data_IF_234537074671
#
_entry.id   IF_234537074671
#
_cell.length_a   1.000
_cell.length_b   1.000
_cell.length_c   1.000
_cell.angle_alpha   90.00
_cell.angle_beta   90.00
_cell.angle_gamma   90.00
#
_symmetry.space_group_name_H-M   'P 1'
#
loop_
_entity.id
_entity.type
_entity.pdbx_description
1 polymer ?
#
# COMPACT_ATOMS: atom_id res chain seq x y z
N UNK A 1 -26.27 7.70 -16.91
CA UNK A 1 -25.80 8.86 -16.69
C UNK A 1 -26.49 9.75 -15.84
N UNK A 2 -28.29 9.49 -15.38
CA UNK A 2 -28.53 10.24 -14.12
C UNK A 2 -27.94 10.55 -12.80
N UNK A 3 -27.03 9.56 -12.50
CA UNK A 3 -26.32 9.41 -11.56
C UNK A 3 -24.99 10.79 -11.79
N UNK A 4 -24.60 10.92 -12.82
CA UNK A 4 -23.44 11.90 -12.72
C UNK A 4 -24.51 13.17 -12.90
N UNK A 5 -25.20 13.46 -13.15
CA UNK A 5 -26.14 15.05 -13.22
C UNK A 5 -26.07 15.21 -11.73
N UNK A 6 -26.88 14.50 -11.21
CA UNK A 6 -27.15 13.97 -9.51
C UNK A 6 -25.70 14.63 -8.77
N UNK A 7 -24.38 13.67 -9.02
CA UNK A 7 -23.35 14.21 -8.74
C UNK A 7 -22.91 15.53 -8.73
N UNK A 8 -22.77 16.24 -9.97
CA UNK A 8 -22.56 17.55 -10.19
C UNK A 8 -23.66 18.40 -9.85
N UNK A 9 -25.39 18.22 -9.52
CA UNK A 9 -26.09 18.99 -8.68
C UNK A 9 -25.76 18.97 -7.46
N UNK A 10 -25.00 18.01 -6.53
CA UNK A 10 -24.64 18.09 -5.60
C UNK A 10 -23.79 18.91 -5.54
N UNK A 11 -22.31 18.55 -6.16
CA UNK A 11 -20.88 18.98 -5.80
C UNK A 11 -21.26 20.50 -5.94
N UNK A 12 -22.55 21.34 -6.55
CA UNK A 12 -22.59 23.07 -7.05
C UNK A 12 -23.12 23.09 -5.47
N UNK A 13 -23.48 21.98 -5.10
CA UNK A 13 -24.58 22.88 -3.78
C UNK A 13 -23.74 22.60 -2.09
N UNK A 14 -22.58 21.98 -2.44
CA UNK A 14 -21.57 20.99 -1.37
C UNK A 14 -21.38 21.90 -0.50
N UNK A 15 -21.30 21.76 0.65
CA UNK A 15 -21.11 22.27 2.11
C UNK A 15 -20.61 22.28 3.53
N UNK A 16 -20.27 20.46 3.18
CA UNK A 16 -20.00 19.64 4.16
C UNK A 16 -19.51 18.90 3.50
N UNK A 17 -17.85 17.60 3.83
CA UNK A 17 -17.51 16.84 3.54
C UNK A 17 -18.81 15.85 3.09
N UNK A 18 -19.59 15.67 3.80
CA UNK A 18 -20.33 13.90 3.33
C UNK A 18 -21.18 14.61 1.66
N UNK A 19 -21.40 15.61 1.35
CA UNK A 19 -21.95 15.74 -0.14
C UNK A 19 -20.55 15.18 -1.03
N UNK A 20 -18.92 15.40 -0.63
CA UNK A 20 -18.55 15.07 -1.87
C UNK A 20 -18.04 13.90 -2.06
N UNK A 21 -18.52 12.76 -0.72
CA UNK A 21 -18.66 11.54 -0.33
C UNK A 21 -19.90 10.67 -1.44
N UNK A 22 -21.27 11.62 -1.38
CA UNK A 22 -22.67 11.25 -1.85
C UNK A 22 -22.39 11.33 -2.92
N UNK A 23 -21.51 12.08 -3.62
CA UNK A 23 -21.35 12.62 -5.09
C UNK A 23 -20.17 11.66 -5.46
N UNK A 24 -18.80 10.91 -4.84
CA UNK A 24 -17.97 10.03 -5.34
C UNK A 24 -18.59 8.81 -5.29
N UNK A 25 -20.09 7.85 -4.62
CA UNK A 25 -20.68 6.77 -5.01
C UNK A 25 -21.75 6.72 -6.03
N UNK A 26 -21.95 8.09 -6.54
CA UNK A 26 -22.69 8.07 -8.02
C UNK A 26 -21.52 8.30 -9.06
N UNK A 27 -20.74 8.54 -8.94
CA UNK A 27 -19.38 8.83 -10.01
C UNK A 27 -19.15 7.23 -9.77
N UNK A 28 -19.31 6.77 -9.07
CA UNK A 28 -18.36 5.19 -9.01
C UNK A 28 -19.58 4.34 -9.58
N UNK A 29 -20.57 4.66 -9.30
CA UNK A 29 -21.69 3.71 -10.12
C UNK A 29 -21.65 3.97 -11.67
N UNK A 30 -21.65 5.19 -11.80
CA UNK A 30 -21.97 5.46 -13.30
C UNK A 30 -20.80 4.82 -14.40
N UNK A 31 -19.38 4.35 -13.39
CA UNK A 31 -18.84 3.62 -14.37
C UNK A 31 -19.09 2.11 -14.74
N UNK A 32 -20.41 1.49 -14.55
CA UNK A 32 -20.97 0.45 -14.56
C UNK A 32 -21.13 0.24 -16.27
N UNK A 33 -21.39 1.30 -16.94
CA UNK A 33 -21.59 2.14 -18.40
C UNK A 33 -20.16 2.59 -18.85
N UNK A 34 -19.28 1.89 -19.31
CA UNK A 34 -17.85 2.18 -19.53
C UNK A 34 -18.06 3.45 -20.49
N UNK A 35 -18.79 2.66 -21.32
CA UNK A 35 -18.66 3.51 -22.92
C UNK A 35 -19.49 4.88 -22.63
N UNK A 36 -20.71 5.28 -22.12
CA UNK A 36 -21.31 5.91 -22.15
C UNK A 36 -20.61 7.12 -21.06
N UNK A 37 -20.32 6.34 -19.78
CA UNK A 37 -19.05 7.16 -19.07
C UNK A 37 -18.42 7.98 -19.63
N UNK A 38 -17.02 6.96 -20.34
CA UNK A 38 -16.16 7.73 -20.80
C UNK A 38 -16.59 8.54 -21.70
N UNK A 39 -16.87 8.56 -22.60
CA UNK A 39 -17.63 9.78 -23.43
C UNK A 39 -17.96 11.02 -22.92
N UNK A 40 -18.99 10.76 -21.66
CA UNK A 40 -18.95 11.49 -20.85
C UNK A 40 -18.27 12.54 -20.18
N UNK A 41 -17.79 11.71 -19.46
CA UNK A 41 -16.36 12.32 -19.25
C UNK A 41 -15.26 13.41 -19.50
N UNK A 42 -14.81 12.70 -20.97
CA UNK A 42 -14.21 13.12 -22.18
C UNK A 42 -15.00 14.73 -22.49
N UNK A 43 -15.99 14.66 -22.53
CA UNK A 43 -16.84 15.80 -22.34
C UNK A 43 -16.87 16.56 -21.51
N UNK A 44 -17.11 16.70 -20.27
CA UNK A 44 -17.01 16.95 -19.50
C UNK A 44 -15.71 17.66 -18.48
N UNK A 45 -14.42 17.31 -19.14
CA UNK A 45 -13.23 18.09 -18.48
C UNK A 45 -12.24 19.21 -19.91
N UNK A 46 -13.37 19.32 -20.72
CA UNK A 46 -13.59 20.48 -21.38
C UNK A 46 -14.49 21.67 -20.92
N UNK A 47 -15.35 21.33 -19.99
CA UNK A 47 -16.54 22.17 -19.43
C UNK A 47 -16.13 23.32 -19.06
N UNK A 48 -16.61 24.63 -19.13
CA UNK A 48 -16.32 25.85 -18.72
C UNK A 48 -16.23 25.74 -17.43
N UNK A 49 -17.73 25.31 -16.83
CA UNK A 49 -17.99 24.59 -15.16
C UNK A 49 -16.61 24.06 -14.48
N UNK A 50 -16.20 24.31 -13.51
CA UNK A 50 -15.32 23.78 -12.67
C UNK A 50 -15.44 22.59 -12.67
N UNK A 51 -17.17 22.53 -11.89
CA UNK A 51 -17.96 21.31 -11.00
C UNK A 51 -18.14 20.14 -11.94
N UNK A 52 -18.41 20.77 -13.21
CA UNK A 52 -18.00 20.13 -14.30
C UNK A 52 -16.96 18.89 -14.62
N UNK A 53 -15.75 20.02 -14.80
CA UNK A 53 -14.39 19.45 -14.78
C UNK A 53 -14.00 18.52 -13.91
N UNK A 54 -14.01 19.09 -12.80
CA UNK A 54 -14.03 18.15 -11.42
C UNK A 54 -14.90 17.04 -11.68
N UNK A 55 -15.72 16.78 -11.83
CA UNK A 55 -16.42 15.20 -11.86
C UNK A 55 -16.04 14.41 -13.44
N UNK A 56 -15.94 15.24 -14.30
CA UNK A 56 -15.23 14.67 -15.41
C UNK A 56 -14.02 14.08 -15.24
N UNK A 57 -13.20 14.46 -14.50
CA UNK A 57 -11.85 14.16 -14.44
C UNK A 57 -11.96 12.94 -13.28
N UNK A 58 -12.70 13.16 -12.18
CA UNK A 58 -12.98 12.30 -11.08
C UNK A 58 -13.48 10.60 -11.93
N UNK A 59 -14.19 11.02 -13.09
CA UNK A 59 -14.64 9.54 -13.28
C UNK A 59 -13.87 9.30 -14.57
N UNK A 60 -13.12 9.82 -15.26
CA UNK A 60 -12.10 9.45 -16.01
C UNK A 60 -10.76 8.45 -14.63
N UNK A 61 -10.66 8.84 -13.62
CA UNK A 61 -9.72 8.40 -12.88
C UNK A 61 -10.55 6.62 -12.37
N UNK A 62 -11.46 7.20 -11.75
CA UNK A 62 -12.45 5.41 -12.02
C UNK A 62 -12.51 4.65 -13.00
N UNK A 63 -12.71 5.81 -14.43
CA UNK A 63 -12.82 4.50 -15.43
C UNK A 63 -11.37 3.48 -16.08
N UNK A 64 -10.26 4.26 -15.85
CA UNK A 64 -8.98 3.97 -15.76
C UNK A 64 -8.42 2.63 -15.44
N UNK A 65 -8.81 2.88 -14.17
CA UNK A 65 -8.60 1.39 -13.11
C UNK A 65 -9.86 0.35 -13.74
N UNK A 66 -11.08 0.51 -14.58
CA UNK A 66 -11.53 -0.33 -15.19
C UNK A 66 -11.57 -1.20 -16.61
N UNK A 67 -10.45 -0.08 -17.27
CA UNK A 67 -10.57 -0.62 -18.49
C UNK A 67 -8.77 0.51 -19.01
N UNK A 68 -7.72 -0.43 -19.23
CA UNK A 68 -6.82 -0.25 -19.21
C UNK A 68 -6.31 0.38 -20.38
N UNK A 69 -7.25 0.26 -21.62
CA UNK A 69 -7.40 0.80 -23.11
C UNK A 69 -7.43 2.69 -23.10
N UNK A 70 -7.95 2.49 -21.60
CA UNK A 70 -7.95 4.80 -21.54
C UNK A 70 -6.72 5.27 -20.68
N UNK A 71 -5.78 4.27 -20.15
CA UNK A 71 -5.51 4.88 -19.77
C UNK A 71 -4.09 6.37 -20.51
N UNK A 72 -3.86 5.84 -21.49
CA UNK A 72 -3.27 6.80 -22.30
C UNK A 72 -4.14 7.93 -22.89
N UNK A 73 -5.02 8.10 -23.33
CA UNK A 73 -6.04 9.31 -23.63
C UNK A 73 -6.49 9.95 -21.96
N UNK A 74 -6.99 8.94 -20.99
CA UNK A 74 -7.04 10.06 -19.67
C UNK A 74 -5.96 10.67 -19.40
N UNK A 75 -4.36 10.31 -19.37
CA UNK A 75 -3.41 10.58 -18.97
C UNK A 75 -3.27 12.20 -19.83
N UNK A 76 -3.39 12.01 -21.23
CA UNK A 76 -3.56 13.15 -22.01
C UNK A 76 -3.99 14.61 -21.70
N UNK A 77 -5.35 14.19 -21.65
CA UNK A 77 -6.84 14.52 -21.21
C UNK A 77 -6.22 15.40 -19.29
N UNK A 78 -5.82 14.99 -18.44
CA UNK A 78 -5.63 15.22 -17.72
C UNK A 78 -4.28 16.19 -17.64
N UNK A 79 -3.32 15.76 -18.71
CA UNK A 79 -2.34 16.61 -18.51
C UNK A 79 -2.72 18.07 -19.67
N UNK A 80 -3.53 18.03 -20.23
CA UNK A 80 -3.61 19.10 -20.85
C UNK A 80 -4.67 19.81 -20.15
N UNK A 81 -5.29 19.79 -18.99
CA UNK A 81 -6.56 20.02 -18.68
C UNK A 81 -5.73 20.73 -17.43
N UNK A 82 -4.59 20.14 -16.66
CA UNK A 82 -3.58 20.35 -16.01
C UNK A 82 -2.45 21.73 -16.20
N UNK A 83 -2.56 21.88 -17.56
CA UNK A 83 -1.29 23.23 -18.16
C UNK A 83 -2.56 24.77 -18.10
N UNK A 84 -3.87 24.15 -17.74
CA UNK A 84 -4.52 25.28 -18.31
C UNK A 84 -5.70 25.55 -16.82
N UNK A 85 -5.63 24.99 -15.75
CA UNK A 85 -6.88 25.02 -14.83
C UNK A 85 -6.45 25.89 -13.24
N UNK A 86 -7.40 26.79 -12.98
CA UNK A 86 -6.87 27.13 -12.25
C UNK A 86 -7.50 26.88 -10.62
N UNK A 87 -8.57 26.28 -10.89
CA UNK A 87 -9.32 25.83 -9.42
C UNK A 87 -9.06 24.68 -8.54
N UNK A 88 -8.46 24.82 -7.59
CA UNK A 88 -8.16 23.84 -6.89
C UNK A 88 -8.69 22.33 -6.69
N UNK A 89 -10.20 22.75 -6.67
CA UNK A 89 -10.80 21.46 -6.37
C UNK A 89 -10.35 20.60 -7.68
N UNK A 90 -10.70 20.87 -8.75
CA UNK A 90 -10.43 20.52 -10.02
C UNK A 90 -8.95 20.21 -9.84
N UNK A 91 -8.03 20.78 -9.51
CA UNK A 91 -6.53 20.27 -9.17
C UNK A 91 -6.18 19.23 -8.61
N UNK A 92 -7.00 18.89 -7.22
CA UNK A 92 -7.42 17.50 -6.67
C UNK A 92 -7.44 16.18 -7.08
N UNK A 93 -8.58 16.87 -8.47
CA UNK A 93 -9.08 15.60 -8.93
C UNK A 93 -8.16 15.20 -10.05
N UNK A 94 -7.15 16.10 -10.87
CA UNK A 94 -5.84 16.35 -11.71
C UNK A 94 -5.26 15.21 -11.14
N UNK A 95 -4.44 15.41 -9.62
CA UNK A 95 -3.78 15.04 -9.05
C UNK A 95 -3.82 13.27 -9.15
N UNK A 96 -4.99 12.95 -8.20
CA UNK A 96 -6.09 11.71 -8.42
C UNK A 96 -5.92 11.07 -9.46
N UNK A 97 -6.75 11.39 -10.52
CA UNK A 97 -6.36 10.80 -11.88
C UNK A 97 -5.14 10.63 -12.31
N UNK A 98 -4.24 11.52 -12.40
CA UNK A 98 -2.55 11.69 -12.34
C UNK A 98 -2.01 9.44 -12.11
N UNK A 99 -1.69 10.14 -10.78
CA UNK A 99 -1.90 8.89 -9.96
C UNK A 99 -2.18 7.21 -10.37
N UNK A 100 -3.86 7.55 -10.44
CA UNK A 100 -4.69 6.26 -11.20
C UNK A 100 -4.04 5.61 -12.36
N UNK A 101 -3.74 6.47 -13.21
CA UNK A 101 -3.26 6.33 -14.83
C UNK A 101 -1.71 5.16 -13.88
N UNK A 102 -0.88 5.63 -13.54
CA UNK A 102 0.20 4.81 -13.33
C UNK A 102 1.44 5.19 -14.23
N UNK A 103 1.21 5.97 -15.04
CA UNK A 103 2.26 6.74 -16.23
C UNK A 103 3.16 7.49 -15.55
N UNK A 104 4.67 7.11 -15.24
CA UNK A 104 5.38 8.06 -15.17
C UNK A 104 5.69 9.28 -15.89
N UNK A 105 4.78 9.23 -17.12
CA UNK A 105 4.83 10.71 -17.73
C UNK A 105 4.02 11.79 -16.92
N UNK A 106 3.36 11.07 -15.76
CA UNK A 106 2.41 12.21 -14.69
C UNK A 106 3.41 13.09 -13.47
N UNK A 107 4.48 12.42 -13.59
CA UNK A 107 5.10 13.19 -12.31
C UNK A 107 5.43 14.04 -12.47
N UNK A 108 6.31 15.02 -13.65
CA UNK A 108 6.35 16.04 -13.31
C UNK A 108 5.51 16.53 -12.94
N UNK A 109 4.12 17.02 -13.25
CA UNK A 109 2.59 17.10 -12.64
C UNK A 109 2.74 17.37 -11.44
N UNK A 110 2.60 16.07 -10.99
CA UNK A 110 2.33 15.70 -9.63
C UNK A 110 3.55 16.20 -8.66
N UNK A 111 4.70 16.69 -9.29
CA UNK A 111 5.66 17.06 -8.50
C UNK A 111 5.44 18.39 -8.41
N UNK A 112 4.96 19.15 -9.38
CA UNK A 112 4.16 20.48 -9.36
C UNK A 112 3.58 21.02 -8.12
N UNK A 113 2.42 19.76 -8.30
CA UNK A 113 1.10 20.12 -7.30
C UNK A 113 1.34 19.55 -6.15
N UNK A 114 2.61 19.15 -5.62
CA UNK A 114 3.18 19.04 -4.31
C UNK A 114 3.39 20.24 -3.31
N UNK A 115 3.31 21.20 -4.70
CA UNK A 115 4.04 22.62 -3.59
C UNK A 115 2.46 23.75 -4.25
N UNK A 116 1.46 22.82 -4.57
CA UNK A 116 0.01 23.89 -4.77
C UNK A 116 0.22 23.91 -3.10
N UNK A 117 -0.69 25.46 -3.09
CA UNK A 117 -1.37 26.40 -1.76
C UNK A 117 -1.93 25.84 -0.63
N UNK A 118 -3.23 24.87 -1.73
CA UNK A 118 -4.37 24.27 -1.53
C UNK A 118 -4.13 22.72 -0.61
N UNK A 119 -4.31 22.32 0.99
CA UNK A 119 -3.65 21.39 1.29
C UNK A 119 -4.71 19.99 0.95
N UNK A 120 -5.96 20.29 0.15
CA UNK A 120 -6.26 19.27 -0.56
C UNK A 120 -5.59 18.62 -1.99
N UNK A 121 -5.16 19.61 -2.25
CA UNK A 121 -4.39 19.19 -3.47
C UNK A 121 -3.45 18.67 -2.68
N UNK A 122 -2.64 19.04 -2.00
CA UNK A 122 -1.10 18.72 -1.50
C UNK A 122 -0.92 17.30 -1.16
N UNK A 123 -2.52 17.01 -0.23
CA UNK A 123 -3.24 15.74 0.17
C UNK A 123 -3.08 14.26 -1.09
N UNK A 124 -4.03 15.07 -2.06
CA UNK A 124 -4.60 13.95 -2.76
C UNK A 124 -2.61 13.82 -3.67
N UNK A 125 -1.67 13.99 -3.73
CA UNK A 125 -0.48 14.38 -4.89
C UNK A 125 0.37 13.44 -3.76
N UNK A 126 0.09 13.79 -2.26
CA UNK A 126 0.78 12.53 -1.35
C UNK A 126 0.43 11.44 -1.21
N UNK A 127 -1.07 10.97 -1.68
CA UNK A 127 -1.75 9.56 -2.40
C UNK A 127 -1.32 9.56 -3.44
N UNK A 128 -1.21 9.96 -4.21
CA UNK A 128 -1.49 9.96 -5.94
C UNK A 128 0.25 10.03 -6.53
N UNK A 129 1.17 9.80 -5.48
CA UNK A 129 3.14 9.85 -6.24
C UNK A 129 2.68 8.25 -6.25
N UNK A 130 3.95 7.55 -7.35
CA UNK A 130 3.71 6.41 -7.59
C UNK A 130 4.67 5.76 -7.06
N UNK A 131 4.28 4.87 -5.82
CA UNK A 131 5.19 4.01 -5.03
C UNK A 131 5.35 2.70 -5.24
N UNK A 132 6.23 2.14 -5.63
CA UNK A 132 7.23 0.52 -5.91
C UNK A 132 7.98 0.28 -5.08
N UNK A 133 8.52 -0.84 -5.60
CA UNK A 133 9.94 -1.65 -4.95
C UNK A 133 11.10 -0.32 -5.56
N UNK A 134 11.00 0.22 -6.86
CA UNK A 134 11.70 1.38 -7.19
C UNK A 134 11.22 2.62 -7.22
N UNK A 135 10.36 3.33 -6.14
CA UNK A 135 10.63 4.88 -6.10
C UNK A 135 11.16 5.61 -6.29
N UNK A 136 11.17 6.44 -7.32
CA UNK A 136 12.62 7.56 -7.84
C UNK A 136 12.68 8.22 -6.41
N UNK A 137 14.20 8.72 -6.25
CA UNK A 137 14.37 10.05 -5.70
C UNK A 137 13.52 11.24 -5.26
N UNK A 138 13.37 11.99 -6.87
CA UNK A 138 12.47 12.74 -6.50
C UNK A 138 10.87 12.50 -6.26
N UNK A 139 10.26 11.29 -6.20
CA UNK A 139 9.18 10.90 -5.82
C UNK A 139 9.64 10.71 -3.70
N UNK A 140 10.36 10.29 -3.08
CA UNK A 140 10.85 10.23 -1.75
C UNK A 140 11.20 11.44 -1.37
N UNK A 141 12.13 12.95 -1.95
CA UNK A 141 11.89 13.63 -1.98
C UNK A 141 10.86 14.83 -1.52
N UNK A 142 9.72 14.55 -2.75
CA UNK A 142 8.60 15.21 -2.23
C UNK A 142 7.77 14.40 -1.05
N UNK A 143 7.87 13.28 -0.50
CA UNK A 143 6.94 12.78 0.11
C UNK A 143 7.83 13.37 0.93
N UNK A 144 9.18 13.18 1.84
CA UNK A 144 9.75 14.13 2.87
C UNK A 144 9.59 14.98 2.90
N UNK A 145 9.25 16.17 1.97
CA UNK A 145 8.89 17.50 2.15
C UNK A 145 7.13 17.60 3.22
N UNK A 146 6.11 16.77 2.05
CA UNK A 146 4.96 16.70 2.52
C UNK A 146 4.87 16.21 3.57
N UNK A 147 5.60 15.53 4.87
CA UNK A 147 5.56 14.61 5.21
C UNK A 147 5.65 15.55 6.91
N UNK A 148 6.20 17.17 6.50
CA UNK A 148 6.57 18.18 7.42
C UNK A 148 5.90 19.42 6.92
N UNK A 149 4.48 19.24 6.47
CA UNK A 149 3.70 19.60 5.78
C UNK A 149 2.89 21.02 7.13
N UNK A 150 2.39 21.71 7.17
CA UNK A 150 1.46 22.44 7.88
C UNK A 150 0.53 21.95 8.39
N UNK A 151 -0.36 21.50 7.36
CA UNK A 151 -1.13 20.56 7.29
C UNK A 151 -1.25 18.92 7.46
N UNK A 152 -2.39 18.26 8.69
CA UNK A 152 -1.75 17.30 9.54
C UNK A 152 -2.59 16.28 8.37
N UNK A 153 -3.96 16.34 7.13
CA UNK A 153 -3.84 15.38 6.67
C UNK A 153 -3.02 15.25 5.79
N UNK A 154 -2.23 16.11 5.11
CA UNK A 154 -0.83 15.87 4.31
C UNK A 154 0.00 15.41 4.73
N UNK A 155 0.55 15.91 6.39
CA UNK A 155 1.21 14.83 6.93
C UNK A 155 1.24 13.33 7.28
N UNK A 156 0.01 13.41 7.22
CA UNK A 156 -0.48 12.15 7.24
C UNK A 156 -0.52 11.13 6.22
N UNK A 157 -1.12 11.42 5.12
CA UNK A 157 -0.76 11.03 4.03
C UNK A 157 0.61 10.58 3.73
N UNK A 158 1.48 11.89 3.72
CA UNK A 158 2.71 11.37 3.05
C UNK A 158 3.68 10.40 3.90
N UNK A 159 3.22 10.90 5.56
CA UNK A 159 3.56 9.74 6.66
C UNK A 159 3.79 8.23 5.98
N UNK A 160 2.25 8.18 5.75
CA UNK A 160 1.65 6.81 5.35
C UNK A 160 2.35 6.37 4.59
N UNK A 161 2.53 7.00 3.13
CA UNK A 161 3.20 7.00 2.29
C UNK A 161 4.76 6.22 2.46
N UNK A 162 5.11 7.33 3.04
CA UNK A 162 6.56 7.13 3.84
C UNK A 162 6.93 5.68 4.08
N UNK A 163 5.74 5.77 5.09
CA UNK A 163 5.96 4.38 6.08
C UNK A 163 5.33 2.82 6.34
N UNK A 164 4.24 2.85 4.94
CA UNK A 164 3.39 1.27 4.82
C UNK A 164 3.40 1.39 3.07
N UNK A 165 3.58 2.27 2.45
CA UNK A 165 3.87 1.96 0.98
C UNK A 165 4.99 1.94 0.49
N UNK A 166 6.29 2.69 0.92
CA UNK A 166 7.37 2.83 0.33
C UNK A 166 8.24 1.63 0.57
N UNK A 167 8.68 0.87 0.25
CA UNK A 167 10.20 -0.18 0.23
C UNK A 167 10.91 -0.29 0.72
N UNK A 168 11.75 1.33 0.17
CA UNK A 168 12.77 1.70 0.34
C UNK A 168 13.06 2.30 1.33
N UNK A 169 14.44 1.94 1.79
CA UNK A 169 15.23 2.64 2.91
C UNK A 169 16.45 2.92 2.99
N UNK A 170 16.15 4.21 3.99
CA UNK A 170 17.93 4.74 3.81
C UNK A 170 17.83 5.86 5.14
N UNK A 171 18.60 6.66 5.36
CA UNK A 171 18.54 7.59 6.25
C UNK A 171 17.99 8.98 6.07
N UNK A 172 17.26 9.40 5.06
CA UNK A 172 16.95 10.39 4.70
C UNK A 172 14.99 9.95 5.09
N UNK A 173 14.71 8.66 5.01
CA UNK A 173 13.34 8.12 4.93
C UNK A 173 13.38 7.99 6.43
N UNK A 174 14.13 7.15 7.16
CA UNK A 174 14.09 6.81 8.95
C UNK A 174 13.91 8.52 9.43
N UNK A 175 15.18 9.62 8.97
CA UNK A 175 15.11 11.02 9.56
C UNK A 175 13.79 11.48 9.44
N UNK A 176 13.05 11.38 8.45
CA UNK A 176 11.75 12.14 8.02
C UNK A 176 10.80 11.17 9.00
N UNK A 177 10.61 10.12 9.51
CA UNK A 177 9.72 9.36 10.18
C UNK A 177 10.11 9.81 11.71
N UNK A 178 11.77 9.90 11.89
CA UNK A 178 11.95 9.98 13.22
C UNK A 178 11.48 10.97 13.64
N UNK A 179 11.33 12.50 12.55
CA UNK A 179 10.57 13.86 12.56
C UNK A 179 8.98 13.78 13.13
N UNK A 180 7.91 12.60 13.28
CA UNK A 180 6.80 12.43 12.98
C UNK A 180 6.51 11.49 14.40
N UNK A 181 7.30 10.77 15.25
CA UNK A 181 6.85 9.72 16.19
C UNK A 181 6.19 10.36 17.23
N UNK A 182 6.74 12.12 17.60
CA UNK A 182 5.78 12.90 18.38
C UNK A 182 5.05 13.88 17.84
N UNK A 183 4.55 13.85 16.36
CA UNK A 183 3.77 14.79 16.52
C UNK A 183 2.29 15.06 16.83
N UNK A 184 2.05 16.88 16.82
CA UNK A 184 0.57 16.47 17.62
C UNK A 184 -0.46 15.92 17.09
N UNK A 185 -0.59 15.20 15.75
CA UNK A 185 -1.82 14.83 15.64
C UNK A 185 -1.34 13.23 15.39
N UNK A 186 -2.11 12.69 16.36
CA UNK A 186 -2.13 10.89 16.65
C UNK A 186 -2.03 10.10 15.40
N UNK A 187 -3.09 10.27 14.32
CA UNK A 187 -2.63 8.66 13.02
C UNK A 187 -1.11 9.24 12.51
N UNK A 188 -0.46 10.70 12.66
CA UNK A 188 0.84 10.75 11.75
C UNK A 188 1.96 10.28 13.18
N UNK A 189 1.79 10.37 14.48
CA UNK A 189 2.69 9.88 15.04
C UNK A 189 2.47 8.61 14.83
N UNK A 190 1.63 7.74 14.36
CA UNK A 190 1.32 6.45 14.64
C UNK A 190 1.86 5.12 13.24
N UNK A 191 1.59 6.18 12.19
CA UNK A 191 2.38 5.86 11.16
C UNK A 191 3.66 6.20 10.85
N UNK A 192 4.23 6.83 11.39
CA UNK A 192 5.68 7.32 11.81
C UNK A 192 6.38 6.14 12.51
N UNK A 193 5.39 5.61 13.92
CA UNK A 193 6.27 4.49 14.56
C UNK A 193 5.67 3.36 13.76
N UNK A 194 4.88 2.87 13.25
CA UNK A 194 5.00 1.22 12.80
C UNK A 194 5.74 1.86 11.08
N UNK A 195 5.97 2.74 10.36
CA UNK A 195 6.74 2.93 9.11
C UNK A 195 8.69 2.74 9.86
N UNK A 196 8.77 3.10 11.12
CA UNK A 196 10.31 2.72 11.40
C UNK A 196 10.52 1.48 11.80
N UNK A 197 9.04 1.02 12.30
CA UNK A 197 8.68 -0.65 13.10
C UNK A 197 9.29 -1.36 11.58
N UNK A 198 8.27 -1.27 10.57
CA UNK A 198 8.51 -2.08 9.37
C UNK A 198 9.67 -2.18 9.05
N UNK A 199 10.92 -1.27 9.08
CA UNK A 199 12.17 -1.18 8.60
C UNK A 199 13.15 -1.66 9.92
N UNK A 200 12.88 -2.49 10.78
CA UNK A 200 13.25 -2.97 11.63
C UNK A 200 14.12 -2.26 12.96
N UNK A 201 13.58 -0.65 13.16
CA UNK A 201 14.32 0.31 13.76
C UNK A 201 13.92 -0.06 15.47
N UNK A 202 14.82 -1.19 16.15
CA UNK A 202 14.64 -1.22 17.50
C UNK A 202 14.98 0.17 18.51
N UNK A 203 15.01 1.10 18.28
CA UNK A 203 14.81 2.55 18.77
C UNK A 203 13.48 2.58 19.44
N UNK A 204 12.68 2.15 18.47
CA UNK A 204 11.62 2.42 18.12
C UNK A 204 10.76 1.97 19.28
N UNK A 205 10.92 0.55 19.61
CA UNK A 205 10.25 0.01 20.77
C UNK A 205 9.53 0.40 21.89
N UNK A 206 10.30 1.26 22.59
CA UNK A 206 9.44 2.17 23.19
C UNK A 206 8.09 2.76 23.20
N UNK A 207 7.84 3.54 21.86
CA UNK A 207 6.44 4.16 21.13
C UNK A 207 5.89 2.56 20.89
N UNK A 208 6.44 1.52 20.17
CA UNK A 208 5.33 0.79 20.05
C UNK A 208 4.85 -0.02 21.46
N UNK A 209 5.42 -0.24 22.21
CA UNK A 209 5.08 -0.63 23.78
C UNK A 209 3.90 0.36 24.13
N UNK A 210 4.01 1.42 24.35
CA UNK A 210 2.85 2.75 24.62
C UNK A 210 2.13 2.60 23.76
N UNK A 211 1.48 2.49 22.32
CA UNK A 211 0.55 2.17 21.86
C UNK A 211 -0.26 0.85 21.92
N UNK A 212 0.69 -0.49 22.36
CA UNK A 212 0.00 -1.32 22.17
C UNK A 212 -0.69 -1.35 23.88
N UNK A 213 0.30 -0.65 24.97
CA UNK A 213 -0.55 -0.14 26.28
C UNK A 213 -1.79 0.50 26.28
N UNK A 214 -1.85 1.72 25.51
CA UNK A 214 -3.14 2.92 25.22
C UNK A 214 -4.13 2.08 24.54
N UNK A 215 -3.70 0.87 23.26
CA UNK A 215 -4.59 0.60 22.70
C UNK A 215 -4.85 1.40 21.30
N UNK A 216 -3.62 2.58 20.95
CA UNK A 216 -3.82 3.31 20.57
C UNK A 216 -3.19 3.24 19.31
N UNK A 217 -3.57 1.96 18.32
CA UNK A 217 -3.09 1.39 16.75
C UNK A 217 -4.27 0.92 16.20
N UNK A 218 -4.02 1.02 14.80
CA UNK A 218 -5.29 0.27 13.82
C UNK A 218 -4.49 -0.90 14.06
N UNK A 219 -5.27 -1.83 13.38
CA UNK A 219 -4.89 -3.49 12.97
C UNK A 219 -3.85 -3.42 12.12
N UNK A 220 -4.13 -2.68 10.78
CA UNK A 220 -2.48 -3.03 9.82
C UNK A 220 -1.55 -2.63 10.06
N UNK A 221 -0.99 -1.98 11.86
CA UNK A 221 0.13 -1.84 12.32
C UNK A 221 0.56 -2.81 12.76
N UNK A 222 -0.12 -3.98 13.11
CA UNK A 222 0.02 -5.16 13.36
C UNK A 222 1.15 -5.83 12.38
N UNK A 223 1.03 -5.60 11.55
CA UNK A 223 2.03 -6.53 10.40
C UNK A 223 3.40 -5.65 10.83
N UNK A 224 3.57 -4.34 11.20
CA UNK A 224 4.83 -3.65 11.35
C UNK A 224 5.29 -3.68 12.70
N UNK A 225 4.63 -4.46 13.59
CA UNK A 225 5.43 -4.66 14.82
C UNK A 225 5.82 -6.28 14.62
N UNK A 226 5.79 -7.11 13.43
CA UNK A 226 6.08 -8.24 13.31
C UNK A 226 7.38 -8.35 12.40
N UNK A 227 7.06 -7.43 11.35
CA UNK A 227 9.00 -6.85 10.92
C UNK A 227 9.60 -6.20 12.45
N UNK A 228 9.29 -5.13 13.20
CA UNK A 228 10.02 -4.87 14.37
C UNK A 228 10.50 -6.07 14.85
N UNK A 229 9.81 -7.57 15.41
CA UNK A 229 10.54 -8.64 15.54
C UNK A 229 10.73 -8.49 17.11
N UNK A 230 10.56 -7.37 17.99
CA UNK A 230 11.13 -7.36 19.41
C UNK A 230 10.40 -7.96 20.78
N UNK A 231 11.84 -8.63 21.49
CA UNK A 231 11.23 -9.46 22.29
C UNK A 231 10.34 -9.02 23.45
N UNK A 232 10.68 -8.00 23.59
CA UNK A 232 10.10 -6.50 24.55
C UNK A 232 8.49 -6.35 24.33
N UNK A 233 8.11 -6.65 23.12
CA UNK A 233 6.98 -6.77 23.19
C UNK A 233 5.37 -7.14 23.31
N UNK A 234 6.25 -8.62 23.93
CA UNK A 234 5.93 -10.05 23.72
C UNK A 234 4.74 -9.70 24.64
N UNK A 235 5.06 -9.17 26.10
CA UNK A 235 3.95 -8.65 27.24
C UNK A 235 2.71 -7.82 26.85
N UNK A 236 2.96 -7.04 25.93
CA UNK A 236 1.54 -5.91 25.19
C UNK A 236 1.51 -6.51 24.40
N UNK A 237 1.45 -7.72 23.55
CA UNK A 237 0.83 -8.30 22.15
C UNK A 237 0.09 -9.15 23.34
N UNK A 238 0.40 -10.00 24.34
CA UNK A 238 -0.44 -11.35 24.68
C UNK A 238 -1.83 -10.46 25.55
N UNK A 239 -1.75 -8.88 25.52
CA UNK A 239 -3.41 -8.75 25.63
C UNK A 239 -4.08 -8.77 24.83
N UNK A 240 -4.00 -8.87 23.54
CA UNK A 240 -4.54 -8.77 21.85
C UNK A 240 -4.60 -10.23 21.53
N UNK A 241 -4.14 -11.28 22.05
CA UNK A 241 -4.19 -12.68 21.64
C UNK A 241 -5.05 -13.25 21.13
N UNK A 242 -6.52 -12.63 21.21
CA UNK A 242 -7.71 -13.06 20.39
C UNK A 242 -7.78 -12.50 18.91
N UNK A 243 -7.11 -11.55 18.42
CA UNK A 243 -7.07 -10.98 17.19
C UNK A 243 -5.92 -11.76 16.61
N UNK A 244 -6.48 -12.45 15.68
CA UNK A 244 -5.97 -13.58 14.30
C UNK A 244 -4.44 -12.22 13.82
N UNK A 245 -4.22 -11.19 13.52
CA UNK A 245 -3.50 -10.35 12.96
C UNK A 245 -1.99 -10.43 14.08
N UNK A 246 -2.65 -10.08 15.52
CA UNK A 246 -1.67 -10.57 16.59
C UNK A 246 -0.91 -11.89 16.81
N UNK A 247 -1.11 -12.92 16.45
CA UNK A 247 -0.28 -14.08 16.20
C UNK A 247 0.96 -14.30 15.62
N UNK A 248 0.73 -13.39 14.19
CA UNK A 248 1.72 -13.05 13.66
C UNK A 248 3.04 -12.35 14.33
N UNK A 249 2.45 -11.57 14.84
CA UNK A 249 3.40 -10.24 15.69
C UNK A 249 4.41 -11.06 17.17
N UNK A 250 2.95 -11.53 17.53
CA UNK A 250 3.70 -12.57 18.83
C UNK A 250 4.56 -13.55 18.31
N UNK A 251 4.17 -14.69 17.12
CA UNK A 251 5.51 -15.24 16.78
C UNK A 251 6.76 -14.89 16.07
N UNK A 252 6.53 -13.52 15.83
CA UNK A 252 7.69 -12.79 14.79
C UNK A 252 8.33 -13.02 16.80
N UNK A 253 7.85 -11.91 17.47
CA UNK A 253 8.39 -11.11 18.88
C UNK A 253 8.63 -12.50 19.49
N UNK A 254 8.06 -13.73 19.38
CA UNK A 254 8.80 -15.39 20.42
C UNK A 254 10.16 -15.62 19.79
N UNK A 255 11.30 -15.59 20.80
CA UNK A 255 12.53 -15.99 20.01
C UNK A 255 12.93 -17.43 19.80
N UNK A 256 11.73 -18.51 20.77
CA UNK A 256 11.87 -19.74 20.43
C UNK A 256 10.68 -20.20 19.24
N UNK A 257 9.66 -19.53 18.61
CA UNK A 257 9.24 -19.90 17.28
C UNK A 257 10.00 -19.06 16.34
N UNK A 258 10.87 -18.06 16.07
CA UNK A 258 11.43 -17.94 14.92
C UNK A 258 12.51 -18.94 15.17
N UNK A 259 13.36 -19.10 15.88
CA UNK A 259 14.36 -20.37 16.47
C UNK A 259 13.73 -21.67 15.32
N UNK A 260 12.09 -21.68 16.02
CA UNK A 260 11.77 -23.12 14.86
C UNK A 260 11.13 -22.83 13.89
N UNK A 261 10.80 -21.18 12.85
CA UNK A 261 10.85 -21.30 12.05
C UNK A 261 12.62 -21.44 11.11
N UNK A 262 13.12 -20.77 11.82
CA UNK A 262 14.38 -20.54 10.89
C UNK A 262 15.20 -22.01 11.06
N UNK A 263 14.78 -23.13 11.61
CA UNK A 263 15.04 -24.22 11.35
C UNK A 263 14.64 -25.18 10.43
N UNK A 264 12.95 -25.21 10.62
CA UNK A 264 12.06 -26.09 9.32
C UNK A 264 12.21 -24.85 7.98
N UNK A 265 12.94 -24.07 7.79
CA UNK A 265 13.50 -23.25 6.76
C UNK A 265 14.27 -24.08 6.32
N UNK A 266 15.79 -23.94 6.96
CA UNK A 266 17.07 -25.25 6.63
C UNK A 266 16.90 -26.50 6.22
N UNK A 267 16.08 -27.19 7.26
CA UNK A 267 15.17 -28.51 7.00
C UNK A 267 14.34 -28.72 5.68
N UNK A 268 13.73 -27.72 5.40
CA UNK A 268 13.09 -28.12 3.98
C UNK A 268 13.63 -27.69 3.22
N UNK A 269 15.00 -26.52 2.69
CA UNK A 269 15.66 -26.75 2.26
C UNK A 269 16.84 -27.57 1.76
N UNK A 270 17.27 -28.78 2.99
CA UNK A 270 17.12 -30.06 2.99
C UNK A 270 17.09 -31.04 1.97
N UNK A 271 15.36 -30.47 2.40
CA UNK A 271 14.55 -31.74 2.07
C UNK A 271 13.90 -31.99 0.59
N UNK A 272 13.83 -30.52 0.05
CA UNK A 272 13.86 -30.42 -1.38
C UNK A 272 15.38 -30.47 -2.47
N UNK A 273 16.24 -30.15 -1.64
CA UNK A 273 17.73 -30.74 -2.59
C UNK A 273 17.42 -32.44 -2.60
N UNK A 274 16.95 -32.95 -1.74
CA UNK A 274 17.16 -34.40 -1.79
C UNK A 274 16.27 -34.97 -2.57
N UNK A 275 15.15 -34.50 -2.54
CA UNK A 275 13.83 -35.27 -3.36
C UNK A 275 13.93 -34.41 -4.81
N UNK A 276 14.44 -32.83 -5.16
CA UNK A 276 14.35 -32.68 -6.37
C UNK A 276 15.87 -31.66 -6.29
N UNK A 277 16.91 -32.49 -6.56
CA UNK A 277 18.22 -31.76 -6.83
C UNK A 277 18.59 -30.52 -7.88
N UNK A 278 17.94 -30.63 -9.09
CA UNK A 278 17.14 -29.91 -9.96
C UNK A 278 16.44 -29.11 -9.94
N UNK A 279 16.09 -28.68 -8.73
CA UNK A 279 15.22 -27.58 -8.55
C UNK A 279 15.98 -26.25 -8.14
N UNK A 280 15.98 -25.00 -8.82
CA UNK A 280 16.38 -24.03 -8.20
C UNK A 280 15.20 -23.22 -7.09
N UNK A 281 15.81 -23.22 -6.25
CA UNK A 281 14.71 -22.04 -5.63
C UNK A 281 15.70 -21.35 -4.49
N UNK A 282 14.72 -20.38 -3.31
CA UNK A 282 15.62 -19.32 -2.86
C UNK A 282 14.38 -19.14 -1.11
N UNK A 283 15.12 -19.28 -0.24
CA UNK A 283 14.65 -18.66 0.96
C UNK A 283 14.78 -17.14 1.15
N UNK A 284 14.11 -16.50 1.00
CA UNK A 284 14.18 -14.82 1.33
C UNK A 284 13.30 -14.11 2.41
N UNK A 285 13.17 -13.42 2.81
CA UNK A 285 12.94 -11.93 3.57
C UNK A 285 12.46 -10.78 2.70
N UNK A 286 11.66 -9.98 2.73
CA UNK A 286 11.04 -8.65 2.58
C UNK A 286 11.59 -7.64 3.43
N UNK A 287 12.40 -6.31 3.44
CA UNK A 287 12.86 -5.49 4.18
C UNK A 287 11.73 -5.04 5.24
N UNK A 288 10.55 -4.45 4.92
CA UNK A 288 9.47 -4.20 5.14
C UNK A 288 8.48 -5.30 5.22
N UNK A 289 8.02 -6.21 4.70
CA UNK A 289 7.33 -7.71 5.34
C UNK A 289 8.05 -7.97 6.22
N UNK A 290 7.08 -9.15 7.08
CA UNK A 290 7.03 -9.68 7.69
C UNK A 290 7.57 -11.64 7.38
N UNK A 291 7.85 -12.54 8.03
CA UNK A 291 8.44 -13.71 7.89
C UNK A 291 9.31 -13.61 6.81
N UNK A 292 9.33 -15.16 5.60
CA UNK A 292 10.14 -15.40 5.22
C UNK A 292 9.20 -16.49 3.75
N UNK A 293 9.55 -16.30 2.81
CA UNK A 293 9.00 -16.44 1.91
C UNK A 293 10.37 -17.13 0.60
N UNK A 294 10.06 -18.74 0.86
CA UNK A 294 10.73 -19.64 -0.69
C UNK A 294 10.28 -19.50 -1.80
N UNK A 295 10.71 -19.01 -2.74
CA UNK A 295 10.77 -18.76 -4.12
C UNK A 295 11.29 -19.94 -5.20
N UNK A 296 10.37 -20.51 -6.04
CA UNK A 296 11.30 -21.91 -6.69
C UNK A 296 11.26 -20.98 -8.48
N UNK A 297 12.36 -21.83 -9.01
CA UNK A 297 12.76 -21.08 -9.82
C UNK A 297 12.10 -21.50 -10.91
N UNK A 298 11.29 -21.00 -11.83
CA UNK A 298 10.25 -20.84 -12.97
C UNK A 298 9.01 -21.40 -12.51
N UNK A 299 8.66 -21.44 -11.34
CA UNK A 299 7.32 -22.00 -10.54
C UNK A 299 6.78 -20.19 -10.58
N UNK A 300 5.60 -20.19 -10.86
CA UNK A 300 5.18 -18.91 -10.54
C UNK A 300 4.19 -18.82 -8.95
N UNK A 301 4.60 -19.61 -7.83
CA UNK A 301 3.80 -19.64 -6.82
C UNK A 301 5.40 -19.79 -5.60
N UNK A 302 5.09 -18.33 -4.96
CA UNK A 302 5.92 -18.18 -3.72
C UNK A 302 5.22 -18.80 -2.93
N UNK A 303 5.93 -19.27 -1.70
CA UNK A 303 5.52 -20.07 -0.80
C UNK A 303 5.86 -19.72 0.84
N UNK A 304 5.02 -18.57 1.63
CA UNK A 304 5.29 -18.31 2.61
C UNK A 304 5.31 -18.97 3.92
N UNK A 305 6.75 -19.20 4.54
CA UNK A 305 7.01 -20.24 5.58
C UNK A 305 6.08 -20.70 6.48
N UNK A 306 5.24 -19.67 7.49
CA UNK A 306 4.41 -19.69 8.38
C UNK A 306 2.84 -20.50 7.97
N UNK A 307 2.48 -20.34 6.81
CA UNK A 307 1.37 -20.83 6.46
C UNK A 307 2.04 -22.18 6.02
N UNK A 308 3.20 -22.52 5.77
CA UNK A 308 3.48 -23.63 4.91
C UNK A 308 3.79 -24.63 5.80
N UNK A 309 4.61 -23.98 7.50
CA UNK A 309 4.67 -24.86 8.67
C UNK A 309 3.33 -25.38 9.54
N UNK A 310 2.27 -24.33 9.14
CA UNK A 310 1.15 -24.76 9.87
C UNK A 310 0.94 -26.18 8.99
N UNK A 311 0.43 -25.79 7.99
CA UNK A 311 -0.15 -26.94 6.51
C UNK A 311 0.77 -27.81 6.87
N UNK A 312 1.99 -28.07 7.07
CA UNK A 312 2.80 -29.04 7.02
C UNK A 312 3.00 -29.55 8.48
N UNK A 313 2.30 -29.21 9.60
CA UNK A 313 2.40 -29.91 10.87
C UNK A 313 3.91 -29.75 11.04
N UNK A 314 4.61 -29.13 10.70
CA UNK A 314 5.98 -28.42 11.02
C UNK A 314 6.83 -30.17 10.46
N UNK A 315 6.47 -30.38 9.51
CA UNK A 315 7.55 -31.70 8.69
C UNK A 315 7.79 -31.00 7.66
N UNK A 316 9.36 -30.92 7.88
CA UNK A 316 9.62 -29.93 6.00
C UNK A 316 9.82 -31.09 4.89
N UNK A 317 9.40 -32.68 5.48
CA UNK A 317 9.33 -33.50 3.96
C UNK A 317 8.01 -33.31 3.55
N UNK A 318 7.36 -33.27 4.25
CA UNK A 318 5.54 -33.07 4.09
C UNK A 318 5.98 -32.00 3.36
N UNK A 319 6.77 -30.88 3.74
CA UNK A 319 6.22 -29.34 3.32
C UNK A 319 6.90 -29.09 1.80
N UNK A 320 8.05 -30.16 1.45
CA UNK A 320 8.70 -30.48 0.48
C UNK A 320 7.50 -31.06 -0.59
N UNK A 321 6.81 -32.14 -0.44
CA UNK A 321 6.17 -32.99 -0.72
C UNK A 321 5.20 -31.86 -1.80
N UNK A 322 4.41 -31.09 -0.91
CA UNK A 322 3.53 -30.28 -0.99
C UNK A 322 3.53 -29.01 -2.19
N UNK A 323 5.31 -28.26 -2.22
CA UNK A 323 5.83 -27.87 -2.60
C UNK A 323 5.94 -28.58 -4.49
N UNK A 324 6.90 -29.39 -4.50
CA UNK A 324 7.21 -30.34 -5.65
C UNK A 324 5.78 -30.68 -6.03
N UNK A 325 4.72 -31.26 -5.83
CA UNK A 325 3.31 -31.69 -6.20
C UNK A 325 2.52 -30.30 -6.95
N UNK A 326 2.86 -29.40 -6.14
CA UNK A 326 2.16 -27.98 -6.93
C UNK A 326 2.87 -27.52 -8.05
N UNK A 327 4.10 -27.76 -8.55
CA UNK A 327 4.68 -27.95 -9.77
C UNK A 327 4.51 -28.20 -11.55
N UNK A 328 4.02 -27.15 -12.07
CA UNK A 328 4.06 -27.47 -13.71
C UNK A 328 4.73 -29.17 -14.07
N UNK A 329 3.74 -30.60 -13.99
CA UNK A 329 4.04 -31.16 -14.33
C UNK A 329 4.62 -32.72 -13.31
N UNK A 330 4.79 -31.92 -12.04
CA UNK A 330 4.60 -32.92 -11.09
C UNK A 330 3.95 -34.44 -10.81
N UNK A 331 3.98 -35.43 -11.22
CA UNK A 331 3.32 -36.66 -11.35
C UNK A 331 3.51 -37.08 -9.49
N UNK A 332 2.05 -37.20 -9.58
CA UNK A 332 1.65 -38.14 -8.52
C UNK A 332 2.45 -39.55 -8.61
N UNK A 333 3.14 -40.08 -8.15
CA UNK A 333 3.69 -41.31 -8.22
C UNK A 333 3.41 -41.81 -7.46
N UNK A 334 1.61 -42.90 -7.66
CA UNK A 334 1.61 -43.72 -6.41
C UNK A 334 2.51 -44.81 -6.46
N UNK A 335 3.60 -45.10 -5.61
CA UNK A 335 4.05 -46.34 -5.62
C UNK A 335 3.78 -47.10 -4.84
N UNK A 336 2.54 -47.82 -5.25
CA UNK A 336 2.28 -48.93 -4.35
C UNK A 336 3.01 -50.29 -4.56
N UNK A 337 3.42 -50.66 -3.75
CA UNK A 337 3.84 -52.21 -3.37
C UNK A 337 4.24 -52.38 -1.83
#
# INVERSE_FOLDING_TARGET
>A
MEAIAEAVAILRNATCPGDHDQAWELVTKATQDLESASALAFTMVRSADAVDRKVGCDLLGSLVERDESLREPVLLAALELAASETDHAVHASIARTLGRTGDERALPELLRLAAHPDADVRQDVAASLPLGVDASEPVIEALIRLSADADDDVRNWATFALGQQCQADGTAIRAALWARVDDAFGEVREEAIAGLARRRDARVVPYVARLLETGAFYPYQLTAFSCLAEPALLPYLREYEEDEGIVAALRACDPEARGARDAFAADLAEALHDRAPDLGFGVFGEVCEPGLVLAVAGGGLDWSLEPLYDRAGGDPARAAEMIIGALPGGTASAASA
#
